data_IF_953405398849
#
_entry.id   IF_953405398849
#
_cell.length_a   1.000
_cell.length_b   1.000
_cell.length_c   1.000
_cell.angle_alpha   90.00
_cell.angle_beta   90.00
_cell.angle_gamma   90.00
#
_symmetry.space_group_name_H-M   'P 1'
#
loop_
_entity.id
_entity.type
_entity.pdbx_description
1 polymer ?
#
# COMPACT_ATOMS: atom_id res chain seq x y z
N UNK A 1 -6.07 -1.31 -11.92
CA UNK A 1 -5.27 -2.71 -11.73
C UNK A 1 -4.08 -2.39 -10.90
N UNK A 2 -3.30 -1.10 -11.88
CA UNK A 2 -2.25 -0.94 -11.15
C UNK A 2 -1.94 -1.03 -9.44
N UNK A 3 -3.02 -0.43 -8.98
CA UNK A 3 -2.91 -0.27 -7.70
C UNK A 3 -2.80 -2.29 -7.29
N UNK A 4 -3.45 -2.81 -7.30
CA UNK A 4 -3.88 -4.14 -6.85
C UNK A 4 -2.39 -5.12 -6.80
N UNK A 5 -1.74 -4.64 -8.56
CA UNK A 5 -0.47 -5.40 -8.25
C UNK A 5 0.73 -4.67 -7.97
N UNK A 6 0.54 -3.39 -6.92
CA UNK A 6 1.06 -2.79 -5.78
C UNK A 6 1.34 -3.26 -4.87
N UNK A 7 -0.37 -3.41 -4.41
CA UNK A 7 -0.17 -4.28 -3.14
C UNK A 7 -0.05 -5.52 -3.12
N UNK A 8 0.20 -5.98 -4.28
CA UNK A 8 0.05 -7.32 -3.79
C UNK A 8 1.55 -7.72 -4.05
N UNK A 9 2.49 -6.77 -4.82
CA UNK A 9 3.97 -6.83 -4.56
C UNK A 9 4.64 -6.40 -3.09
N UNK A 10 3.50 -5.20 -1.96
CA UNK A 10 3.70 -5.12 -0.66
C UNK A 10 4.04 -6.85 -0.05
N UNK A 11 2.44 -7.56 -0.30
CA UNK A 11 2.83 -8.89 0.49
C UNK A 11 3.62 -9.75 0.01
N UNK A 12 4.16 -9.84 -1.19
CA UNK A 12 5.24 -10.83 -1.90
C UNK A 12 6.53 -9.92 -1.03
N UNK A 13 6.92 -8.89 -0.88
CA UNK A 13 7.70 -8.53 -0.12
C UNK A 13 7.55 -8.83 1.29
N UNK A 14 6.61 -8.27 1.74
CA UNK A 14 6.68 -8.87 3.44
C UNK A 14 6.87 -10.60 3.75
N UNK A 15 6.11 -11.59 2.49
CA UNK A 15 6.31 -13.00 2.83
C UNK A 15 8.03 -13.20 2.02
N UNK A 16 8.60 -12.41 1.11
CA UNK A 16 9.91 -12.63 0.65
C UNK A 16 9.83 -13.58 -0.53
N UNK A 17 8.76 -14.10 -1.16
CA UNK A 17 8.30 -14.61 -2.31
C UNK A 17 6.99 -14.19 -2.86
N UNK A 18 6.81 -15.56 -3.94
CA UNK A 18 5.40 -14.58 -4.84
C UNK A 18 4.31 -16.16 -4.56
N UNK A 19 3.99 -16.12 -4.91
CA UNK A 19 2.52 -17.45 -4.60
C UNK A 19 2.98 -18.59 -5.11
N UNK A 20 3.91 -18.71 -6.39
CA UNK A 20 4.35 -20.00 -7.20
C UNK A 20 5.42 -20.38 -5.93
N UNK A 21 6.30 -19.73 -5.12
CA UNK A 21 7.24 -20.07 -4.37
C UNK A 21 8.33 -19.58 -4.85
N UNK A 22 8.58 -18.68 -5.60
CA UNK A 22 9.69 -18.12 -6.49
C UNK A 22 9.82 -16.78 -5.12
N UNK A 23 11.09 -16.65 -5.43
CA UNK A 23 12.26 -15.92 -4.45
C UNK A 23 11.44 -14.39 -4.61
N UNK A 24 10.93 -13.30 -3.75
CA UNK A 24 10.66 -12.19 -4.38
C UNK A 24 12.05 -10.71 -4.35
N UNK A 25 12.98 -10.90 -5.38
CA UNK A 25 14.32 -10.49 -4.80
C UNK A 25 14.35 -8.39 -4.41
N UNK A 26 13.24 -7.97 -5.33
CA UNK A 26 13.01 -6.62 -5.24
C UNK A 26 13.02 -6.13 -3.88
N UNK A 27 13.82 -4.94 -3.32
CA UNK A 27 13.85 -4.59 -1.87
C UNK A 27 12.53 -3.56 -2.10
N UNK A 28 11.72 -3.15 -1.29
CA UNK A 28 10.65 -1.73 -1.41
C UNK A 28 10.44 -1.03 -0.57
N UNK A 29 10.84 0.48 -0.56
CA UNK A 29 11.14 1.32 0.33
C UNK A 29 9.75 2.21 0.71
N UNK A 30 8.42 1.92 -0.34
CA UNK A 30 7.49 2.37 0.10
C UNK A 30 6.10 1.16 -1.22
N UNK A 31 5.23 1.77 -0.71
CA UNK A 31 3.65 0.86 -1.92
C UNK A 31 2.85 2.24 -1.79
N UNK A 32 2.58 2.09 -3.28
CA UNK A 32 1.21 3.36 -3.43
C UNK A 32 0.09 2.79 -3.98
N UNK A 33 -0.94 2.66 -3.71
CA UNK A 33 -2.69 2.00 -4.42
C UNK A 33 -3.44 3.33 -4.68
N UNK A 34 -3.89 3.41 -5.92
CA UNK A 34 -4.72 4.44 -6.37
C UNK A 34 -5.84 4.09 -6.42
N UNK A 35 -7.69 4.56 -6.24
CA UNK A 35 -8.77 3.52 -6.81
C UNK A 35 -8.45 1.73 -6.64
N UNK A 36 -7.91 1.52 -5.79
CA UNK A 36 -7.18 -0.24 -5.84
C UNK A 36 -8.23 -1.12 -5.28
N UNK A 37 -7.58 -2.26 -5.02
CA UNK A 37 -7.81 -2.96 -3.96
C UNK A 37 -6.78 -4.02 -3.93
N UNK A 38 -6.44 -4.88 -2.70
CA UNK A 38 -5.79 -6.01 -1.75
C UNK A 38 -6.03 -6.81 -2.49
N UNK A 39 -5.67 -7.88 -3.69
CA UNK A 39 -5.99 -9.53 -4.41
C UNK A 39 -5.34 -9.97 -3.12
N UNK A 40 -5.79 -11.35 -3.29
CA UNK A 40 -5.70 -13.05 -2.25
C UNK A 40 -5.44 -12.32 -0.62
N UNK A 41 -6.85 -10.92 -0.24
CA UNK A 41 -6.28 -10.97 1.18
C UNK A 41 -6.88 -12.29 1.84
N UNK A 42 -7.17 -13.30 1.77
CA UNK A 42 -8.39 -13.57 2.39
C UNK A 42 -7.01 -15.24 3.36
N UNK A 43 -5.48 -15.05 2.48
CA UNK A 43 -5.00 -15.79 2.97
C UNK A 43 -3.65 -15.45 3.43
N UNK A 44 -3.74 -14.00 3.35
CA UNK A 44 -2.69 -13.02 3.72
C UNK A 44 -1.82 -13.28 5.34
N UNK A 45 -3.22 -13.23 6.48
CA UNK A 45 -2.74 -13.34 7.73
C UNK A 45 -1.86 -14.34 8.30
N UNK A 46 -2.45 -15.88 7.45
CA UNK A 46 -1.95 -17.16 7.54
C UNK A 46 -0.33 -16.99 7.22
N UNK A 47 -0.08 -16.63 6.16
CA UNK A 47 1.14 -16.36 5.11
C UNK A 47 2.14 -15.59 5.93
N UNK A 48 1.71 -14.82 6.81
CA UNK A 48 2.39 -13.86 7.04
C UNK A 48 3.20 -14.55 8.75
N UNK A 49 2.09 -15.48 9.36
CA UNK A 49 2.05 -16.14 10.73
C UNK A 49 3.17 -17.08 10.20
N UNK A 50 3.25 -17.85 9.09
CA UNK A 50 4.01 -19.01 8.15
C UNK A 50 5.58 -18.72 8.08
N UNK A 51 5.59 -17.32 7.73
CA UNK A 51 7.11 -17.11 7.22
C UNK A 51 7.82 -16.41 8.34
N UNK A 52 9.23 -16.66 8.70
CA UNK A 52 10.02 -16.18 9.87
C UNK A 52 10.54 -14.51 9.42
N UNK A 53 10.48 -13.47 10.23
CA UNK A 53 10.60 -11.89 9.55
C UNK A 53 9.65 -11.31 8.28
N UNK A 54 8.38 -12.11 8.29
CA UNK A 54 7.62 -11.50 7.43
C UNK A 54 6.93 -10.30 7.76
N UNK A 55 6.14 -10.63 9.59
CA UNK A 55 5.44 -9.74 10.25
C UNK A 55 6.69 -8.50 10.15
N UNK A 56 7.71 -8.46 10.87
CA UNK A 56 8.81 -7.58 11.07
C UNK A 56 8.68 -6.88 9.77
N UNK A 57 8.76 -7.37 8.08
CA UNK A 57 9.03 -6.65 7.32
C UNK A 57 7.33 -6.13 6.94
N UNK A 58 6.79 -6.46 7.19
CA UNK A 58 5.37 -5.49 6.91
C UNK A 58 5.36 -4.84 7.57
N UNK A 59 5.19 -5.01 9.08
CA UNK A 59 5.26 -3.83 10.05
C UNK A 59 6.15 -2.64 9.46
N UNK A 60 7.41 -2.54 9.00
CA UNK A 60 8.27 -1.69 8.36
C UNK A 60 7.74 -1.19 6.99
N UNK A 61 7.12 -1.60 6.82
CA UNK A 61 7.24 -0.91 4.91
C UNK A 61 5.87 -0.26 4.54
N UNK A 62 6.00 0.78 4.76
CA UNK A 62 5.11 2.26 4.12
C UNK A 62 4.10 1.92 3.24
N UNK A 63 2.84 1.69 3.05
CA UNK A 63 1.80 1.68 2.54
C UNK A 63 1.09 2.83 2.47
N UNK A 64 0.91 3.51 1.40
CA UNK A 64 -0.45 5.00 1.46
C UNK A 64 -1.56 3.90 0.29
N UNK A 65 -2.70 3.90 0.56
CA UNK A 65 -4.26 3.63 -0.29
C UNK A 65 -5.02 5.02 -0.63
N UNK A 66 -5.04 5.15 -1.40
CA UNK A 66 -6.56 6.45 -1.84
C UNK A 66 -7.28 6.31 -2.39
N UNK A 67 -8.64 6.50 -1.91
CA UNK A 67 -9.82 5.82 -2.70
C UNK A 67 -10.55 7.09 -2.87
N UNK A 68 -11.82 7.04 -4.11
CA UNK A 68 -12.81 7.94 -3.65
C UNK A 68 -13.54 7.36 -3.88
N UNK A 69 -14.81 8.10 -2.70
CA UNK A 69 -16.12 7.33 -2.52
C UNK A 69 -17.15 7.49 -3.58
N UNK A 70 -16.94 8.66 -4.69
CA UNK A 70 -17.70 8.08 -5.55
C UNK A 70 -17.12 7.79 -6.91
N UNK A 71 -16.15 6.37 -6.27
CA UNK A 71 -15.88 5.66 -7.56
C UNK A 71 -16.65 4.23 -7.88
N UNK A 72 -17.05 4.71 -9.48
CA UNK A 72 -17.95 3.90 -9.78
C UNK A 72 -17.47 2.69 -10.68
N UNK A 73 -16.21 2.50 -10.69
CA UNK A 73 -16.01 1.33 -11.66
C UNK A 73 -14.66 0.08 -10.68
N UNK A 74 -14.46 0.65 -9.30
CA UNK A 74 -13.67 -0.17 -8.30
C UNK A 74 -14.35 0.67 -6.47
N UNK A 75 -15.43 -0.39 -6.46
CA UNK A 75 -16.34 0.14 -5.35
C UNK A 75 -15.49 0.77 -4.00
N UNK A 76 -15.44 1.88 -3.31
CA UNK A 76 -14.69 2.51 -2.29
C UNK A 76 -14.47 1.81 -1.20
N UNK A 77 -15.40 0.62 -0.49
CA UNK A 77 -15.89 -0.70 0.03
C UNK A 77 -14.51 -1.33 0.02
N UNK A 78 -13.95 -1.54 -1.42
CA UNK A 78 -12.70 -2.10 -1.67
C UNK A 78 -11.36 -1.49 -1.10
N UNK A 79 -11.18 -0.78 -1.21
CA UNK A 79 -10.08 0.34 -0.73
C UNK A 79 -10.07 -0.13 0.85
N UNK A 80 -11.19 0.55 1.61
CA UNK A 80 -11.48 0.54 2.71
C UNK A 80 -11.04 -1.16 3.24
N UNK A 81 -12.09 -2.31 2.64
CA UNK A 81 -11.18 -3.12 3.25
C UNK A 81 -10.29 -3.65 2.78
N UNK A 82 -9.38 -3.52 1.69
CA UNK A 82 -7.67 -3.73 1.70
C UNK A 82 -7.29 -3.04 2.99
N UNK A 83 -7.44 -1.88 3.05
CA UNK A 83 -6.24 -1.45 4.23
C UNK A 83 -6.60 -1.59 5.64
N UNK A 84 -8.13 -2.10 5.93
CA UNK A 84 -8.22 -2.65 7.26
C UNK A 84 -7.26 -4.48 7.02
N UNK A 85 -7.74 -5.12 6.02
CA UNK A 85 -6.93 -6.33 6.16
C UNK A 85 -5.41 -5.76 5.95
N UNK A 86 -5.10 -5.30 5.40
CA UNK A 86 -2.92 -5.26 5.61
C UNK A 86 -3.17 -4.94 7.14
N UNK A 87 -3.87 -3.65 7.56
CA UNK A 87 -3.44 -3.53 9.26
C UNK A 87 -3.30 -5.09 10.26
N UNK A 88 -4.73 -5.61 10.10
CA UNK A 88 -4.97 -6.67 10.81
C UNK A 88 -4.00 -7.58 10.59
N UNK A 89 -3.26 -7.66 9.10
CA UNK A 89 -2.12 -8.78 8.44
C UNK A 89 -0.68 -8.05 9.17
N UNK A 90 -0.32 -7.58 10.05
CA UNK A 90 0.74 -7.07 10.65
C UNK A 90 1.07 -5.68 10.01
N UNK A 91 0.47 -4.77 8.91
CA UNK A 91 1.23 -3.97 7.95
C UNK A 91 1.14 -2.42 8.84
N UNK A 92 1.75 -2.25 9.45
CA UNK A 92 1.80 -1.22 11.10
C UNK A 92 1.78 0.15 10.53
N UNK A 93 2.49 -0.13 9.04
CA UNK A 93 2.22 1.39 8.45
C UNK A 93 1.70 1.86 7.10
N UNK A 94 -0.03 1.53 7.55
CA UNK A 94 -0.68 2.07 6.64
C UNK A 94 -1.42 3.15 6.56
N UNK A 95 -1.14 4.05 5.40
CA UNK A 95 -2.09 5.26 5.66
C UNK A 95 -3.57 5.00 4.40
N UNK A 96 -4.79 4.97 5.08
CA UNK A 96 -5.77 5.58 4.09
C UNK A 96 -6.65 6.41 3.93
N UNK A 97 -5.91 7.17 2.73
CA UNK A 97 -6.78 8.82 2.39
C UNK A 97 -8.27 8.06 1.52
N UNK A 98 -9.10 8.89 1.87
CA UNK A 98 -10.50 8.92 1.28
C UNK A 98 -11.34 10.37 0.47
N UNK A 99 -11.51 10.40 -0.29
CA UNK A 99 -12.11 11.47 -1.14
C UNK A 99 -13.28 11.70 -1.24
N UNK A 100 -13.93 12.41 -1.00
CA UNK A 100 -15.32 12.43 -1.15
C UNK A 100 -15.49 13.03 -2.55
N UNK A 101 -16.50 12.30 -3.42
CA UNK A 101 -16.83 12.69 -4.55
C UNK A 101 -15.66 12.44 -5.48
N UNK A 102 -14.67 11.92 -5.60
CA UNK A 102 -13.86 11.37 -6.14
C UNK A 102 -14.29 10.24 -6.79
N UNK A 103 -14.33 10.30 -8.40
CA UNK A 103 -14.79 8.64 -8.73
C UNK A 103 -13.35 8.15 -9.62
N UNK A 104 -13.65 7.06 -10.63
CA UNK A 104 -12.40 6.04 -10.92
C UNK A 104 -11.75 7.09 -11.60
N UNK A 105 -10.82 8.15 -11.09
CA UNK A 105 -9.72 8.99 -11.64
C UNK A 105 -8.64 9.43 -10.36
N UNK A 106 -7.97 10.63 -10.70
CA UNK A 106 -7.26 11.14 -10.01
C UNK A 106 -7.58 12.51 -9.77
N UNK A 107 -7.11 13.49 -8.61
CA UNK A 107 -7.19 14.87 -9.13
C UNK A 107 -6.21 15.30 -8.39
N UNK A 108 -6.29 17.02 -8.35
CA UNK A 108 -4.67 17.47 -7.60
C UNK A 108 -4.53 17.75 -6.17
N UNK A 109 -5.68 17.14 -5.37
CA UNK A 109 -5.26 17.22 -3.70
C UNK A 109 -4.88 15.99 -3.46
N UNK A 110 -5.62 14.79 -4.57
CA UNK A 110 -5.03 13.46 -4.11
C UNK A 110 -3.25 13.29 -4.46
N UNK A 111 -3.24 14.02 -5.57
CA UNK A 111 -1.75 13.76 -6.13
C UNK A 111 -0.38 14.97 -4.78
N UNK A 112 -1.15 15.77 -4.40
CA UNK A 112 -0.48 16.61 -3.57
C UNK A 112 0.00 15.73 -1.94
N UNK A 113 -1.34 15.28 -1.83
CA UNK A 113 -1.19 14.78 -0.62
C UNK A 113 -0.32 13.24 -1.08
N UNK A 114 -0.64 12.13 -2.22
CA UNK A 114 0.54 11.34 -2.25
C UNK A 114 2.34 12.04 -2.49
N UNK A 115 2.50 13.41 -3.61
CA UNK A 115 3.19 13.81 -3.43
C UNK A 115 4.03 14.15 -1.84
N UNK A 116 3.62 14.75 -0.66
CA UNK A 116 3.70 15.18 0.35
C UNK A 116 4.04 13.42 1.57
N UNK A 117 2.90 12.79 1.22
CA UNK A 117 3.71 11.58 1.67
C UNK A 117 4.91 10.63 1.21
N UNK A 118 4.96 10.95 -0.52
CA UNK A 118 6.26 10.44 -0.66
C UNK A 118 7.48 11.25 -0.14
N UNK A 119 7.71 12.34 -0.40
CA UNK A 119 8.73 13.40 0.45
C UNK A 119 9.00 12.98 1.70
N UNK A 120 8.19 12.52 2.50
CA UNK A 120 8.14 12.53 4.00
C UNK A 120 8.83 10.77 4.06
N UNK A 121 8.10 10.22 3.50
CA UNK A 121 8.77 8.48 3.62
C UNK A 121 10.01 8.38 2.98
N UNK A 122 10.36 8.81 1.98
CA UNK A 122 11.92 8.52 1.36
C UNK A 122 12.46 9.71 1.49
N UNK A 123 12.78 10.49 2.41
CA UNK A 123 13.29 12.01 2.83
C UNK A 123 13.89 12.86 1.72
N UNK A 124 12.69 13.19 0.42
CA UNK A 124 13.26 13.72 -0.19
C UNK A 124 13.46 15.32 -0.11
N UNK A 125 13.16 15.32 1.10
CA UNK A 125 13.29 16.68 1.56
C UNK A 125 14.32 17.22 1.48
N UNK A 126 14.47 19.20 0.60
CA UNK A 126 15.83 19.55 0.10
C UNK A 126 16.63 19.54 1.34
N UNK A 127 17.84 18.69 0.99
CA UNK A 127 19.12 19.27 1.69
C UNK A 127 19.41 20.69 1.74
N UNK A 128 19.04 21.67 2.31
CA UNK A 128 19.30 23.02 2.72
C UNK A 128 19.96 22.94 4.36
N UNK A 129 21.17 22.46 3.72
CA UNK A 129 22.01 22.53 4.72
C UNK A 129 22.56 24.33 5.33
N UNK A 130 21.63 24.67 6.41
CA UNK A 130 21.62 25.83 6.89
C UNK A 130 23.48 26.11 7.05
N UNK A 131 23.91 26.94 6.73
CA UNK A 131 25.63 26.72 7.22
C UNK A 131 25.58 28.59 7.56
#
# INVERSE_FOLDING_TARGET
>A
MGAATALYSATCYALGKYSNGNPYTANLSAVVGLSGWLPCAKLLSEKIQSVDNAANRAASLPILLCHGKGDDVVPYTFGEKSSQTLINCQFQDVVFKEYDGLGHYTIPNEIDDLCAWLTSKLGLGDGHSSS
#
